data_IF_338133479745
#
_entry.id   IF_338133479745
#
_cell.length_a   1.000
_cell.length_b   1.000
_cell.length_c   1.000
_cell.angle_alpha   90.00
_cell.angle_beta   90.00
_cell.angle_gamma   90.00
#
_symmetry.space_group_name_H-M   'P 1'
#
loop_
_entity.id
_entity.type
_entity.pdbx_description
1 polymer ?
#
# COMPACT_ATOMS: atom_id res chain seq x y z
N UNK A 1 10.21 -15.09 -19.18
CA UNK A 1 9.44 -14.69 -18.86
C UNK A 1 9.88 -12.85 -19.10
N UNK A 2 11.42 -12.64 -19.59
CA UNK A 2 11.67 -11.37 -19.89
C UNK A 2 12.31 -11.24 -21.54
N UNK A 3 12.08 -10.43 -22.10
CA UNK A 3 12.49 -10.40 -23.86
C UNK A 3 14.06 -9.52 -23.20
N UNK A 4 15.36 -9.44 -23.55
CA UNK A 4 16.66 -8.92 -23.62
C UNK A 4 16.34 -8.07 -25.18
N UNK A 5 16.72 -6.94 -25.69
CA UNK A 5 16.96 -6.51 -26.86
C UNK A 5 18.05 -5.72 -26.64
N UNK A 6 19.32 -5.72 -27.06
CA UNK A 6 20.98 -4.88 -27.01
C UNK A 6 20.29 -3.62 -27.30
N UNK A 7 20.85 -2.76 -26.67
CA UNK A 7 20.56 -1.50 -26.82
C UNK A 7 19.15 -0.61 -26.21
N UNK A 8 18.15 -2.06 -26.24
CA UNK A 8 16.97 -1.39 -25.90
C UNK A 8 16.42 -1.56 -24.72
N UNK A 9 17.34 -2.46 -24.08
CA UNK A 9 16.96 -3.04 -22.50
C UNK A 9 16.14 -4.05 -22.60
N UNK A 10 15.59 -4.45 -21.32
CA UNK A 10 14.77 -5.16 -20.73
C UNK A 10 13.14 -5.11 -21.04
N UNK A 11 12.46 -5.99 -21.69
CA UNK A 11 11.15 -5.96 -21.25
C UNK A 11 10.22 -7.09 -20.81
N UNK A 12 8.90 -6.84 -20.00
CA UNK A 12 8.36 -8.03 -19.63
C UNK A 12 7.48 -8.43 -20.58
N UNK A 13 7.57 -10.33 -20.84
CA UNK A 13 6.64 -10.56 -21.47
C UNK A 13 5.35 -11.19 -20.64
N UNK A 14 4.37 -10.56 -21.50
CA UNK A 14 2.65 -11.30 -21.17
C UNK A 14 3.00 -12.55 -20.11
N UNK A 15 3.62 -13.58 -20.42
CA UNK A 15 3.52 -14.66 -19.35
C UNK A 15 4.67 -14.56 -18.28
N UNK A 16 5.14 -13.41 -17.81
CA UNK A 16 6.08 -12.77 -17.22
C UNK A 16 5.36 -12.29 -16.37
N UNK A 17 4.94 -11.19 -16.89
CA UNK A 17 3.68 -10.74 -16.25
C UNK A 17 2.50 -11.32 -15.14
N UNK A 18 2.31 -12.33 -16.14
CA UNK A 18 1.20 -12.76 -15.39
C UNK A 18 1.87 -13.73 -13.81
N UNK A 19 3.12 -14.24 -14.10
CA UNK A 19 4.02 -14.43 -13.41
C UNK A 19 4.30 -13.90 -12.39
N UNK A 20 4.84 -12.37 -12.52
CA UNK A 20 4.87 -11.28 -11.15
C UNK A 20 3.25 -10.99 -10.80
N UNK A 21 2.07 -11.03 -11.09
CA UNK A 21 0.54 -11.06 -10.62
C UNK A 21 0.20 -12.41 -9.54
N UNK A 22 1.16 -13.52 -9.88
CA UNK A 22 0.45 -14.85 -8.80
C UNK A 22 1.71 -14.57 -7.68
N UNK A 23 2.79 -14.11 -7.53
CA UNK A 23 3.95 -13.74 -6.86
C UNK A 23 3.58 -12.97 -6.08
N UNK A 24 3.33 -11.77 -6.34
CA UNK A 24 2.58 -10.50 -5.82
C UNK A 24 1.10 -10.91 -4.92
N UNK A 25 -0.10 -11.56 -5.49
CA UNK A 25 -1.07 -11.99 -4.79
C UNK A 25 -0.18 -12.92 -3.38
N UNK A 26 0.46 -13.91 -3.62
CA UNK A 26 0.99 -14.57 -2.61
C UNK A 26 1.58 -13.98 -1.51
N UNK A 27 2.52 -12.93 -1.72
CA UNK A 27 3.35 -12.24 -0.85
C UNK A 27 1.76 -11.26 -0.12
N UNK A 28 1.39 -10.90 -0.59
CA UNK A 28 0.18 -9.59 -0.23
C UNK A 28 -1.14 -11.02 0.62
N UNK A 29 -1.04 -12.19 0.66
CA UNK A 29 -1.81 -13.06 1.02
C UNK A 29 -1.19 -13.08 2.39
N UNK A 30 -0.36 -13.41 2.18
CA UNK A 30 0.70 -13.88 2.70
C UNK A 30 0.74 -12.38 4.53
N UNK A 31 1.27 -11.55 4.00
CA UNK A 31 1.03 -10.00 4.44
C UNK A 31 -0.25 -9.87 5.47
N UNK A 32 -1.33 -10.13 4.94
CA UNK A 32 -2.71 -10.12 5.45
C UNK A 32 -2.72 -11.28 6.24
N UNK A 33 -2.16 -12.64 6.58
CA UNK A 33 -2.35 -13.34 7.12
C UNK A 33 -1.34 -13.35 8.12
N UNK A 34 -0.45 -12.92 8.43
CA UNK A 34 0.48 -12.57 9.17
C UNK A 34 0.22 -11.61 10.05
N UNK A 35 -0.63 -10.34 9.59
CA UNK A 35 -0.66 -9.20 10.20
C UNK A 35 -2.48 -9.82 10.72
N UNK A 36 -3.23 -10.07 10.15
CA UNK A 36 -4.64 -10.20 10.95
C UNK A 36 -4.94 -11.44 11.94
N UNK A 37 -4.01 -12.50 11.90
CA UNK A 37 -4.08 -13.80 12.13
C UNK A 37 -3.14 -13.86 13.34
N UNK A 38 -1.50 -13.94 13.11
CA UNK A 38 -0.85 -14.02 13.66
C UNK A 38 -0.33 -12.80 14.77
N UNK A 39 -0.78 -11.66 14.77
CA UNK A 39 -0.19 -10.39 15.22
C UNK A 39 1.01 -9.41 14.83
N UNK A 40 1.40 -10.08 13.74
CA UNK A 40 2.77 -8.98 13.19
C UNK A 40 2.25 -7.70 12.95
N UNK A 41 3.18 -6.63 13.03
CA UNK A 41 2.59 -5.45 12.81
C UNK A 41 3.19 -5.67 11.13
N UNK A 42 2.78 -4.09 10.84
CA UNK A 42 2.67 -4.15 9.19
C UNK A 42 3.74 -3.91 8.92
N UNK A 43 5.15 -3.31 9.94
CA UNK A 43 6.44 -3.26 9.30
C UNK A 43 7.70 -4.13 9.49
N UNK A 44 6.91 -5.22 10.29
CA UNK A 44 7.66 -6.34 10.30
C UNK A 44 7.36 -7.69 9.34
N UNK A 45 6.19 -7.73 8.64
CA UNK A 45 5.33 -8.32 8.23
C UNK A 45 6.47 -9.12 6.49
N UNK A 46 6.73 -7.78 5.97
CA UNK A 46 7.55 -8.05 4.83
C UNK A 46 8.09 -9.27 4.55
N UNK A 47 9.43 -9.47 5.20
CA UNK A 47 10.56 -10.29 4.84
C UNK A 47 10.19 -11.62 5.38
N UNK A 48 9.22 -12.26 6.18
CA UNK A 48 8.66 -13.10 6.51
C UNK A 48 7.54 -13.55 5.20
N UNK A 49 6.68 -12.15 4.90
CA UNK A 49 6.28 -12.81 3.71
C UNK A 49 6.42 -13.46 2.40
N UNK A 50 7.85 -12.43 1.99
CA UNK A 50 8.93 -12.89 0.58
C UNK A 50 9.62 -14.06 1.06
N UNK A 51 9.20 -14.73 2.43
CA UNK A 51 10.04 -16.25 2.44
C UNK A 51 8.55 -17.21 2.23
N UNK A 52 7.75 -16.75 2.54
CA UNK A 52 6.36 -17.48 2.28
C UNK A 52 5.97 -17.38 1.26
N UNK A 53 6.23 -16.41 0.09
CA UNK A 53 6.07 -16.68 -1.35
C UNK A 53 6.65 -17.42 -2.18
N UNK A 54 7.51 -17.58 -1.71
CA UNK A 54 8.40 -19.09 -2.56
C UNK A 54 7.57 -20.87 -1.87
N UNK A 55 6.74 -20.45 -1.41
CA UNK A 55 5.79 -21.58 -1.74
C UNK A 55 5.26 -22.37 -2.48
N UNK A 56 5.28 -23.24 -3.11
CA UNK A 56 4.79 -23.88 -4.19
C UNK A 56 3.86 -24.77 -4.68
N UNK A 57 2.74 -24.00 -3.83
CA UNK A 57 1.35 -24.96 -3.44
C UNK A 57 -0.20 -23.74 -3.94
N UNK A 58 -0.46 -24.08 -4.74
CA UNK A 58 -1.66 -23.39 -5.41
C UNK A 58 -2.65 -23.59 -4.53
N UNK A 59 -2.92 -24.86 -4.20
CA UNK A 59 -4.25 -25.45 -3.29
C UNK A 59 -4.10 -24.78 -1.89
N UNK A 60 -2.61 -24.56 -1.52
CA UNK A 60 -2.63 -23.70 0.15
C UNK A 60 -3.06 -22.00 -0.16
N UNK A 61 -2.68 -21.53 -1.37
CA UNK A 61 -2.73 -19.98 -1.59
C UNK A 61 -4.49 -19.89 -1.84
N UNK A 62 -4.80 -21.13 -2.61
CA UNK A 62 -6.57 -20.77 -2.11
C UNK A 62 -7.41 -20.98 -0.82
N UNK A 63 -6.76 -22.08 -0.34
CA UNK A 63 -7.23 -22.10 1.02
C UNK A 63 -7.11 -20.64 2.10
N UNK A 64 -5.99 -20.17 1.67
CA UNK A 64 -5.60 -19.05 2.54
C UNK A 64 -6.12 -17.79 2.30
N UNK A 65 -6.70 -18.06 0.36
CA UNK A 65 -7.47 -16.96 0.22
C UNK A 65 -9.05 -16.15 0.90
N UNK A 66 -9.65 -17.98 0.76
CA UNK A 66 -10.49 -18.71 1.58
C UNK A 66 -11.01 -18.43 3.04
N UNK A 67 -9.72 -18.54 3.66
CA UNK A 67 -9.21 -18.60 5.22
C UNK A 67 -9.30 -17.27 5.47
N UNK A 68 -8.83 -16.09 4.86
CA UNK A 68 -8.86 -14.94 5.06
C UNK A 68 -10.22 -13.86 4.42
N UNK A 69 -11.24 -14.69 3.92
CA UNK A 69 -12.69 -14.10 3.33
C UNK A 69 -12.24 -13.62 2.06
N UNK A 70 -11.33 -13.58 1.50
CA UNK A 70 -11.26 -13.09 -0.19
C UNK A 70 -10.61 -11.47 0.13
N UNK A 71 -9.86 -11.14 1.06
CA UNK A 71 -9.27 -10.06 1.13
C UNK A 71 -9.07 -8.91 -0.53
N UNK A 72 -8.86 -7.43 -0.53
CA UNK A 72 -9.09 -7.32 -1.81
C UNK A 72 -7.35 -6.27 -1.77
N UNK A 73 -7.73 -5.51 -0.03
CA UNK A 73 -5.97 -5.36 -0.25
C UNK A 73 -5.12 -6.12 0.84
N UNK A 74 -3.60 -5.72 1.22
CA UNK A 74 -3.19 -6.18 1.54
C UNK A 74 -2.75 -5.17 3.07
N UNK A 75 -2.44 -5.14 3.81
CA UNK A 75 -2.09 -4.23 5.43
C UNK A 75 -1.14 -2.76 4.89
N UNK A 76 -0.42 -2.83 3.85
CA UNK A 76 -0.57 -1.64 2.75
C UNK A 76 -1.42 -1.03 1.97
N UNK A 77 -2.31 -1.24 2.36
CA UNK A 77 -3.32 -1.06 1.64
C UNK A 77 -3.41 -0.92 -0.05
N UNK A 78 -2.42 -1.91 -0.33
CA UNK A 78 -2.08 -2.23 -1.96
C UNK A 78 -3.19 -3.43 -2.55
N UNK A 79 -3.82 -3.20 -3.79
CA UNK A 79 -4.98 -4.20 -3.98
C UNK A 79 -4.07 -5.52 -4.13
N UNK A 80 -4.96 -6.68 -3.68
CA UNK A 80 -4.33 -7.90 -4.25
C UNK A 80 -4.94 -8.09 -5.63
N UNK A 81 -4.00 -8.98 -6.12
CA UNK A 81 -4.69 -9.31 -7.30
C UNK A 81 -5.39 -10.64 -7.26
N UNK A 82 -6.74 -10.51 -8.13
CA UNK A 82 -7.51 -12.08 -7.89
C UNK A 82 -6.84 -13.15 -8.99
N UNK A 83 -7.12 -14.18 -8.64
CA UNK A 83 -6.25 -15.80 -9.31
C UNK A 83 -6.06 -15.83 -10.50
N UNK A 84 -6.95 -14.76 -11.44
CA UNK A 84 -6.37 -14.48 -12.97
C UNK A 84 -5.66 -13.32 -12.74
N UNK A 85 -5.08 -12.73 -11.96
CA UNK A 85 -3.97 -11.85 -12.52
C UNK A 85 -4.84 -10.34 -12.72
N UNK A 86 -5.66 -10.34 -12.59
CA UNK A 86 -6.47 -8.91 -12.41
C UNK A 86 -6.62 -7.85 -10.99
N UNK A 87 -6.06 -6.86 -11.09
CA UNK A 87 -6.23 -5.59 -10.00
C UNK A 87 -7.11 -5.05 -10.10
N UNK A 88 -8.22 -4.45 -9.51
CA UNK A 88 -8.88 -3.78 -9.29
C UNK A 88 -8.76 -2.25 -9.08
N UNK A 89 -8.60 -1.55 -9.84
CA UNK A 89 -8.22 -0.02 -9.78
C UNK A 89 -8.83 0.85 -8.97
N UNK A 90 -7.71 1.05 -8.28
CA UNK A 90 -8.14 2.01 -6.89
C UNK A 90 -8.04 3.36 -6.96
N UNK A 91 -9.11 4.62 -7.12
CA UNK A 91 -8.29 5.65 -7.64
C UNK A 91 -7.75 6.50 -6.41
N UNK A 92 -6.37 6.66 -6.59
CA UNK A 92 -5.87 6.94 -5.02
C UNK A 92 -4.98 8.47 -5.63
N UNK A 93 -4.64 9.70 -4.83
CA UNK A 93 -3.68 10.38 -5.35
C UNK A 93 -3.00 10.72 -3.76
N UNK A 94 -1.96 11.31 -4.05
CA UNK A 94 -0.96 12.19 -3.04
C UNK A 94 -1.76 12.54 -2.26
N UNK A 95 -1.17 12.90 -0.80
CA UNK A 95 -1.92 13.64 0.53
C UNK A 95 -1.07 14.89 0.21
N UNK A 96 -0.27 15.12 -0.81
CA UNK A 96 0.68 16.34 -1.50
C UNK A 96 -0.65 17.25 -2.36
N UNK A 97 -0.96 16.35 -2.48
CA UNK A 97 -2.65 16.87 -3.83
C UNK A 97 -3.75 17.18 -3.19
N UNK A 98 -3.66 16.33 -1.97
CA UNK A 98 -5.15 17.33 -1.36
C UNK A 98 -5.20 18.37 -0.91
N UNK A 99 -6.29 19.33 -1.40
CA UNK A 99 -6.35 20.50 -0.66
C UNK A 99 -6.91 21.13 0.67
N UNK A 100 -6.40 22.16 1.18
CA UNK A 100 -6.24 23.06 2.60
C UNK A 100 -7.54 22.54 3.15
N UNK A 101 -8.10 22.20 3.89
CA UNK A 101 -9.45 22.37 4.82
C UNK A 101 -10.62 20.92 4.12
N UNK A 102 -9.48 19.78 3.48
CA UNK A 102 -9.99 18.86 3.05
C UNK A 102 -10.14 17.56 3.72
N UNK A 103 -10.64 16.92 3.96
CA UNK A 103 -10.67 15.78 4.62
C UNK A 103 -10.56 14.73 3.70
N UNK A 104 -9.74 13.83 3.89
CA UNK A 104 -9.74 12.37 2.89
C UNK A 104 -9.06 11.35 4.26
N UNK A 105 -8.77 9.95 3.39
CA UNK A 105 -8.47 9.07 4.38
C UNK A 105 -7.23 8.33 3.87
N UNK A 106 -6.21 8.23 4.63
CA UNK A 106 -5.06 7.04 3.63
C UNK A 106 -6.34 5.40 3.56
N UNK A 107 -4.92 5.46 2.25
CA UNK A 107 -5.73 4.45 1.73
C UNK A 107 -4.57 3.59 1.60
N UNK A 108 -3.19 3.73 1.22
CA UNK A 108 -1.89 2.98 0.76
C UNK A 108 -0.98 3.96 0.98
N UNK A 109 0.57 3.09 1.31
CA UNK A 109 1.68 3.73 1.40
C UNK A 109 2.58 3.34 -0.05
N UNK A 110 2.99 4.61 -0.14
CA UNK A 110 4.45 4.11 -1.81
C UNK A 110 5.39 3.13 -1.10
N UNK A 111 5.74 3.48 0.12
CA UNK A 111 7.07 3.15 1.04
C UNK A 111 6.88 2.35 1.64
N UNK A 112 6.67 1.15 1.89
CA UNK A 112 6.93 0.06 2.86
C UNK A 112 8.20 -0.29 3.59
N UNK A 113 8.84 0.85 3.26
CA UNK A 113 10.20 0.74 3.86
C UNK A 113 9.85 0.15 6.03
N UNK A 114 10.52 -0.23 6.58
CA UNK A 114 10.18 -0.56 7.58
C UNK A 114 10.55 0.80 9.06
N UNK A 115 11.32 1.53 8.28
CA UNK A 115 11.43 2.76 9.15
C UNK A 115 10.41 3.92 8.46
N UNK A 116 10.21 4.02 7.81
CA UNK A 116 8.91 4.65 7.05
C UNK A 116 7.49 4.28 7.79
N UNK A 117 7.53 3.12 7.62
CA UNK A 117 5.90 2.33 8.51
C UNK A 117 6.20 2.70 10.04
N UNK A 118 7.42 2.63 10.54
CA UNK A 118 7.57 2.77 12.23
C UNK A 118 7.31 4.39 12.30
N UNK A 119 7.19 5.10 11.39
CA UNK A 119 7.59 6.48 11.34
C UNK A 119 6.00 6.96 11.40
N UNK A 120 5.12 6.63 10.50
CA UNK A 120 3.55 6.42 10.86
C UNK A 120 2.89 6.22 11.90
N UNK A 121 3.50 5.01 12.11
CA UNK A 121 3.15 4.43 13.50
C UNK A 121 3.09 5.73 14.65
N UNK A 122 4.60 5.90 14.60
CA UNK A 122 4.92 6.90 15.68
C UNK A 122 4.18 7.88 15.84
N UNK A 123 3.72 8.44 14.79
CA UNK A 123 2.92 10.17 14.36
C UNK A 123 1.16 9.58 14.54
N UNK A 124 1.12 8.33 14.31
CA UNK A 124 -0.39 8.01 14.87
C UNK A 124 -1.45 8.10 13.04
N UNK A 125 0.01 7.71 12.14
CA UNK A 125 -0.93 7.19 10.72
C UNK A 125 -1.22 6.04 10.24
N UNK A 126 -2.23 5.37 9.89
CA UNK A 126 -2.34 3.77 9.66
C UNK A 126 -3.37 3.61 8.62
N UNK A 127 -3.46 2.75 7.91
CA UNK A 127 -4.10 2.51 6.40
C UNK A 127 -5.60 2.60 7.21
N UNK A 128 -6.44 3.60 6.61
CA UNK A 128 -7.57 4.21 7.03
C UNK A 128 -7.95 5.37 8.13
N UNK A 129 -6.77 5.75 8.83
CA UNK A 129 -6.58 7.03 9.18
C UNK A 129 -7.31 8.30 8.32
N UNK A 130 -8.21 8.90 9.06
CA UNK A 130 -8.99 10.10 8.58
C UNK A 130 -7.80 11.18 8.71
N UNK A 131 -7.61 12.10 7.64
CA UNK A 131 -6.78 13.19 7.39
C UNK A 131 -7.62 14.48 6.75
N UNK A 132 -7.23 15.62 7.42
CA UNK A 132 -7.77 17.00 7.14
C UNK A 132 -6.11 17.70 7.13
N UNK A 133 -5.66 18.36 5.69
CA UNK A 133 -4.38 19.05 5.60
C UNK A 133 -4.94 20.14 5.87
N UNK A 134 -4.54 21.21 6.69
CA UNK A 134 -4.77 22.49 7.77
C UNK A 134 -3.87 23.12 7.00
N UNK A 135 -3.05 23.22 6.69
CA UNK A 135 -1.82 24.21 6.22
C UNK A 135 -0.70 23.18 4.95
N UNK A 136 -0.22 24.15 4.13
CA UNK A 136 0.95 23.74 3.02
C UNK A 136 2.33 24.80 3.03
N UNK A 137 3.05 24.89 4.05
CA UNK A 137 4.53 25.52 4.26
C UNK A 137 4.97 25.64 2.93
N UNK A 138 5.17 27.07 2.47
CA UNK A 138 5.39 27.37 1.26
C UNK A 138 6.97 27.08 1.38
N UNK A 139 7.84 27.41 2.47
CA UNK A 139 9.06 27.09 2.32
C UNK A 139 9.84 25.60 2.16
N UNK A 140 9.25 24.63 2.80
CA UNK A 140 9.82 23.22 3.15
C UNK A 140 8.50 22.24 1.73
N UNK A 141 7.46 22.76 1.73
CA UNK A 141 6.37 22.02 1.23
C UNK A 141 5.86 21.22 2.21
N UNK A 142 6.83 21.47 3.38
CA UNK A 142 5.59 20.57 4.72
C UNK A 142 3.96 20.52 5.35
N UNK A 143 3.21 19.46 5.53
CA UNK A 143 1.89 20.01 5.62
C UNK A 143 1.47 19.70 6.73
N UNK A 144 0.84 20.54 7.53
CA UNK A 144 0.07 20.80 9.06
C UNK A 144 -0.99 19.79 8.96
N UNK A 145 -1.10 19.03 9.30
CA UNK A 145 -2.18 17.58 9.41
C UNK A 145 -2.84 17.61 10.54
N UNK A 146 -4.22 17.54 10.44
CA UNK A 146 -5.26 16.75 11.77
C UNK A 146 -5.33 15.19 11.65
N UNK A 147 -5.10 14.30 12.36
CA UNK A 147 -5.60 12.85 12.34
C UNK A 147 -6.65 12.66 13.48
N UNK A 148 -7.42 11.94 13.09
CA UNK A 148 -8.84 11.21 13.38
C UNK A 148 -9.34 12.54 14.20
N UNK A 149 -9.40 13.93 13.10
CA UNK A 149 -9.63 15.18 14.02
C UNK A 149 -9.10 15.57 15.53
N UNK A 150 -8.15 14.89 16.13
CA UNK A 150 -7.35 14.39 17.40
C UNK A 150 -6.30 15.00 17.23
N UNK A 151 -5.88 14.74 16.87
CA UNK A 151 -4.00 14.86 16.62
C UNK A 151 -3.67 15.69 15.42
N UNK A 152 -3.06 16.89 15.86
CA UNK A 152 -2.51 17.89 14.96
C UNK A 152 -1.02 17.99 14.72
N UNK A 153 -0.45 17.90 13.42
CA UNK A 153 0.80 17.59 13.28
C UNK A 153 1.91 17.95 11.81
N UNK A 154 2.58 17.96 12.38
CA UNK A 154 3.14 18.58 10.95
C UNK A 154 3.77 17.27 10.21
N UNK A 155 3.88 17.10 8.47
CA UNK A 155 4.35 15.62 8.07
C UNK A 155 5.66 16.46 6.94
N UNK A 156 6.70 16.15 6.95
CA UNK A 156 7.58 16.54 5.83
C UNK A 156 6.99 16.22 4.37
N UNK A 157 7.05 16.74 3.23
CA UNK A 157 6.38 16.90 1.92
C UNK A 157 7.09 15.29 1.34
N UNK A 158 8.09 15.08 1.50
CA UNK A 158 8.24 13.53 1.24
C UNK A 158 7.38 12.21 2.01
N UNK A 159 6.98 12.19 2.99
CA UNK A 159 6.85 11.48 4.22
C UNK A 159 4.88 11.80 2.89
N UNK A 160 4.46 13.09 2.95
CA UNK A 160 2.97 13.37 2.74
C UNK A 160 3.12 12.52 0.94
N UNK A 161 3.95 13.10 0.33
CA UNK A 161 4.06 12.37 -0.93
C UNK A 161 4.32 10.65 -1.27
N UNK A 162 4.24 10.23 -0.28
CA UNK A 162 4.36 8.68 0.33
C UNK A 162 3.02 8.15 0.53
N UNK A 163 1.89 9.07 1.53
CA UNK A 163 0.62 8.59 1.08
C UNK A 163 -0.43 8.54 0.21
N UNK A 164 -0.91 7.86 0.11
CA UNK A 164 -2.00 7.96 -0.58
C UNK A 164 -3.01 7.88 -0.10
N UNK A 165 -4.35 8.61 -0.83
CA UNK A 165 -5.36 8.79 -0.03
C UNK A 165 -6.83 8.81 -0.83
N UNK A 166 -7.62 8.79 -0.79
CA UNK A 166 -8.92 9.13 -1.52
C UNK A 166 -8.85 10.23 -2.49
N UNK A 167 -9.10 10.39 -3.78
CA UNK A 167 -9.26 11.29 -4.39
C UNK A 167 -10.89 12.04 -3.84
N UNK A 168 -10.61 13.27 -3.16
CA UNK A 168 -11.91 13.97 -2.57
C UNK A 168 -12.44 14.69 -3.68
N UNK A 169 -11.40 15.17 -4.86
CA UNK A 169 -11.57 16.14 -5.88
C UNK A 169 -12.57 15.68 -6.76
N UNK A 170 -13.04 14.50 -6.79
CA UNK A 170 -14.23 13.98 -7.92
C UNK A 170 -15.41 12.54 -7.34
N UNK A 171 -15.14 13.37 -6.05
CA UNK A 171 -16.92 12.50 -5.44
C UNK A 171 -17.73 13.26 -5.68
N UNK A 172 -18.29 13.33 -6.98
CA UNK A 172 -19.72 14.11 -7.40
C UNK A 172 -20.85 12.75 -7.00
#
# INVERSE_FOLDING_TARGET
LITYEKYYGVNITKMGKSEALHIIRKHRLWETFLVEKLGFTWDEVHDVAEQLEHIHSPLLIEKLDEFLGHPSIDPHGHPIPDKNGKIKAQRQISLTEIPVEKLTAVRAVKDGSPAFLQYLSKIGVYIGASITVLDKVEFDGSLEIIIDGKRKQFISREAAANLLVNDVMNEK
#
